data_IF_913392404738
#
_entry.id   IF_913392404738
#
_cell.length_a   1.000
_cell.length_b   1.000
_cell.length_c   1.000
_cell.angle_alpha   90.00
_cell.angle_beta   90.00
_cell.angle_gamma   90.00
#
_symmetry.space_group_name_H-M   'P 1'
#
loop_
_entity.id
_entity.type
_entity.pdbx_description
1 polymer ?
#
# COMPACT_ATOMS: atom_id res chain seq x y z
N UNK A 1 -17.62 6.92 19.47
CA UNK A 1 -16.09 7.32 19.14
C UNK A 1 -15.96 5.36 18.81
N UNK A 2 -15.64 5.55 17.69
CA UNK A 2 -14.63 4.25 17.36
C UNK A 2 -13.10 4.37 17.56
N UNK A 3 -12.85 3.52 18.63
CA UNK A 3 -12.04 2.97 19.43
C UNK A 3 -10.81 2.34 18.15
N UNK A 4 -9.37 2.30 18.24
CA UNK A 4 -8.28 2.47 17.12
C UNK A 4 -8.35 0.30 17.02
N UNK A 5 -8.28 0.54 15.98
CA UNK A 5 -7.65 -0.56 15.43
C UNK A 5 -6.19 -1.51 16.07
N UNK A 6 -6.32 -2.51 17.18
CA UNK A 6 -4.78 -3.00 17.84
C UNK A 6 -4.52 -3.81 16.61
N UNK A 7 -3.04 -4.25 16.70
CA UNK A 7 -1.83 -4.62 15.70
C UNK A 7 -2.36 -5.98 16.93
N UNK A 8 -2.27 -7.23 16.37
CA UNK A 8 -2.16 -8.87 17.21
C UNK A 8 -2.33 -9.70 16.12
N UNK A 9 -0.91 -10.51 16.16
CA UNK A 9 0.10 -11.16 15.45
C UNK A 9 0.52 -10.73 14.84
N UNK A 10 1.99 -10.94 14.19
CA UNK A 10 2.61 -11.23 13.21
C UNK A 10 2.81 -12.53 12.76
N UNK A 11 1.69 -12.80 11.70
CA UNK A 11 2.05 -14.04 11.21
C UNK A 11 3.46 -14.35 10.38
N UNK A 12 4.20 -14.91 11.04
CA UNK A 12 5.75 -14.90 10.29
C UNK A 12 5.70 -16.01 8.96
N UNK A 13 4.69 -15.50 8.57
CA UNK A 13 4.51 -16.47 6.77
C UNK A 13 5.05 -15.67 5.18
N UNK A 14 5.54 -14.64 5.71
CA UNK A 14 6.78 -14.30 4.59
C UNK A 14 8.04 -13.73 5.55
N UNK A 15 9.58 -14.95 4.98
CA UNK A 15 10.59 -15.03 6.11
C UNK A 15 11.26 -13.59 5.06
N UNK A 16 10.75 -12.47 4.45
CA UNK A 16 11.66 -11.61 4.08
C UNK A 16 11.82 -10.72 4.97
N UNK A 17 13.16 -10.32 6.04
CA UNK A 17 13.19 -9.04 6.93
C UNK A 17 12.49 -7.42 6.57
N UNK A 18 12.37 -7.25 5.56
CA UNK A 18 11.61 -5.89 4.82
C UNK A 18 10.25 -6.13 5.18
N UNK A 19 10.26 -6.98 5.27
CA UNK A 19 8.44 -7.47 4.83
C UNK A 19 7.35 -7.75 6.10
N UNK A 20 6.59 -6.64 6.25
CA UNK A 20 5.38 -7.01 7.50
C UNK A 20 4.27 -6.95 6.92
N UNK A 21 3.41 -8.25 7.18
CA UNK A 21 2.35 -8.70 6.79
C UNK A 21 1.29 -8.60 8.53
N UNK A 22 0.35 -7.87 8.47
CA UNK A 22 -0.27 -8.21 9.87
C UNK A 22 -1.56 -7.94 9.59
N UNK A 23 -2.26 -8.43 10.47
CA UNK A 23 -3.75 -8.36 10.52
C UNK A 23 -3.92 -7.18 11.83
N UNK A 24 -5.28 -6.99 11.62
CA UNK A 24 -5.82 -5.97 12.04
C UNK A 24 -7.10 -6.47 12.84
N UNK A 25 -7.30 -6.00 14.45
CA UNK A 25 -8.80 -6.20 14.95
C UNK A 25 -9.22 -4.92 15.72
N UNK A 26 -10.28 -4.88 16.62
CA UNK A 26 -11.33 -4.33 16.95
C UNK A 26 -11.61 -4.62 18.14
N UNK A 27 -11.84 -4.62 19.50
CA UNK A 27 -12.12 -5.75 20.09
C UNK A 27 -12.09 -7.17 20.10
N UNK A 28 -11.44 -7.54 19.14
CA UNK A 28 -11.36 -8.95 19.05
C UNK A 28 -11.94 -9.55 17.64
N UNK A 29 -12.60 -8.33 17.00
CA UNK A 29 -13.19 -9.08 16.01
C UNK A 29 -12.00 -8.33 14.67
N UNK A 30 -12.36 -9.27 13.57
CA UNK A 30 -11.19 -8.80 12.50
C UNK A 30 -11.70 -7.73 11.56
N UNK A 31 -10.97 -6.74 11.19
CA UNK A 31 -11.17 -5.61 10.36
C UNK A 31 -10.62 -5.88 9.34
N UNK A 32 -9.36 -6.20 9.47
CA UNK A 32 -8.56 -6.23 7.59
C UNK A 32 -7.31 -6.47 7.95
N UNK A 33 -6.47 -6.89 6.86
CA UNK A 33 -4.83 -6.69 6.69
C UNK A 33 -4.00 -5.80 6.02
N UNK A 34 -2.89 -5.49 6.11
CA UNK A 34 -1.77 -5.11 5.61
C UNK A 34 -0.88 -5.88 5.37
N UNK A 35 0.16 -6.14 4.16
CA UNK A 35 1.58 -6.01 3.99
C UNK A 35 2.23 -5.12 3.45
N UNK A 36 3.20 -4.36 4.26
CA UNK A 36 4.06 -3.62 3.81
C UNK A 36 5.35 -3.62 3.88
N UNK A 37 6.11 -3.02 2.59
CA UNK A 37 7.47 -3.34 2.70
C UNK A 37 8.20 -1.97 3.39
N UNK A 38 9.18 -2.05 3.82
CA UNK A 38 10.06 -1.37 4.42
C UNK A 38 11.62 -0.76 3.68
N UNK A 39 11.62 0.12 2.91
CA UNK A 39 13.14 0.01 2.36
C UNK A 39 13.57 1.59 2.73
N UNK A 40 14.74 1.78 2.45
CA UNK A 40 15.61 2.34 2.69
C UNK A 40 14.95 4.07 2.60
N UNK A 41 14.33 4.50 3.47
CA UNK A 41 13.86 6.27 3.47
C UNK A 41 12.63 6.01 3.08
N UNK A 42 11.93 4.81 2.53
CA UNK A 42 10.79 5.00 2.29
C UNK A 42 9.65 3.36 2.43
N UNK A 43 8.46 3.56 3.07
CA UNK A 43 8.20 2.01 2.88
C UNK A 43 6.64 2.22 1.95
N UNK A 44 6.68 0.93 1.18
CA UNK A 44 5.32 0.60 0.34
C UNK A 44 4.74 -0.66 0.90
N UNK A 45 3.10 0.23 0.67
CA UNK A 45 2.14 -0.75 1.05
C UNK A 45 1.49 -1.59 -0.09
N UNK A 46 2.02 -3.01 -0.15
CA UNK A 46 2.05 -3.65 -1.03
C UNK A 46 0.04 -4.29 -0.82
N UNK A 47 -0.36 -4.10 -0.09
CA UNK A 47 -1.51 -4.77 0.60
C UNK A 47 -2.29 -4.30 1.37
N UNK A 48 -3.66 -3.86 0.82
CA UNK A 48 -4.07 -3.13 2.14
C UNK A 48 -6.05 -3.44 1.73
N UNK A 49 -6.08 -4.29 2.68
CA UNK A 49 -7.78 -4.84 2.41
C UNK A 49 -8.42 -4.55 4.04
N UNK A 50 -9.65 -3.82 3.50
CA UNK A 50 -10.57 -4.03 4.99
C UNK A 50 -11.55 -4.71 4.60
N UNK A 51 -12.16 -5.41 5.45
CA UNK A 51 -13.57 -6.25 5.35
C UNK A 51 -14.46 -5.14 4.99
N UNK A 52 -15.16 -6.09 4.01
CA UNK A 52 -16.35 -5.54 3.22
C UNK A 52 -17.61 -5.07 4.32
N UNK A 53 -17.66 -5.67 4.88
CA UNK A 53 -18.97 -5.61 6.05
C UNK A 53 -18.62 -4.46 6.75
N UNK A 54 -17.49 -4.09 7.78
CA UNK A 54 -16.99 -3.08 7.83
C UNK A 54 -16.70 -1.53 7.32
N UNK A 55 -16.76 -1.49 5.95
CA UNK A 55 -16.59 0.07 5.52
C UNK A 55 -17.72 0.50 5.88
N UNK A 56 -16.96 2.34 5.04
CA UNK A 56 -17.80 2.88 6.15
C UNK A 56 -17.91 3.84 7.76
N UNK A 57 -17.10 2.88 8.54
CA UNK A 57 -17.10 3.13 9.94
C UNK A 57 -15.86 3.53 9.89
N UNK A 58 -14.86 3.77 8.93
CA UNK A 58 -13.93 4.77 9.30
C UNK A 58 -12.35 4.03 9.68
N UNK A 59 -12.27 2.19 9.67
CA UNK A 59 -11.66 1.91 9.52
C UNK A 59 -10.05 2.07 8.61
N UNK A 60 -10.25 2.20 7.49
CA UNK A 60 -9.47 2.77 6.24
C UNK A 60 -8.41 3.44 6.94
N UNK A 61 -9.76 4.60 7.02
CA UNK A 61 -8.57 5.73 7.75
C UNK A 61 -7.61 5.73 9.01
N UNK A 62 -8.32 5.04 9.71
CA UNK A 62 -7.72 4.90 10.94
C UNK A 62 -6.11 3.94 10.82
N UNK A 63 -6.64 2.52 10.00
CA UNK A 63 -5.13 1.51 9.89
C UNK A 63 -4.31 2.51 8.81
N UNK A 64 -4.54 3.13 8.05
CA UNK A 64 -3.69 3.92 7.12
C UNK A 64 -2.96 5.04 7.80
N UNK A 65 -3.65 5.79 8.50
CA UNK A 65 -2.85 6.68 9.51
C UNK A 65 -1.71 5.64 10.38
N UNK A 66 -2.01 4.93 10.94
CA UNK A 66 -1.11 4.36 11.65
C UNK A 66 0.12 3.21 10.90
N UNK A 67 -0.14 3.36 9.65
CA UNK A 67 0.91 2.96 8.47
C UNK A 67 1.50 4.05 8.35
N UNK A 68 0.67 5.05 8.14
CA UNK A 68 2.05 5.93 7.75
C UNK A 68 2.97 7.06 8.64
N UNK A 69 2.61 6.70 10.11
CA UNK A 69 3.78 6.69 11.01
C UNK A 69 5.14 6.11 10.84
N UNK A 70 4.78 5.41 9.87
CA UNK A 70 6.77 4.03 10.02
C UNK A 70 7.13 4.36 9.32
N UNK A 71 6.99 5.60 8.41
CA UNK A 71 8.50 5.73 6.98
C UNK A 71 8.03 7.39 7.24
N UNK A 72 9.21 7.85 6.31
CA UNK A 72 8.74 9.77 6.23
C UNK A 72 7.66 9.99 5.13
N UNK A 73 8.48 8.40 3.81
CA UNK A 73 7.49 8.30 2.91
C UNK A 73 6.94 7.45 2.57
N UNK A 74 5.89 7.40 2.15
CA UNK A 74 4.68 5.77 1.78
C UNK A 74 4.40 5.96 0.55
N UNK A 75 4.42 5.23 -0.08
CA UNK A 75 4.29 4.50 -1.71
C UNK A 75 2.93 3.57 -1.78
N UNK A 76 2.57 3.41 -2.67
CA UNK A 76 1.30 2.60 -2.97
C UNK A 76 0.57 2.55 -4.54
N UNK A 77 0.31 1.65 -4.93
CA UNK A 77 -0.07 1.69 -6.48
C UNK A 77 -2.06 1.71 -6.25
N UNK A 78 -2.41 2.11 -7.46
CA UNK A 78 -3.66 1.63 -7.69
C UNK A 78 -4.50 1.28 -9.08
N UNK A 79 -5.26 1.20 -9.16
CA UNK A 79 -5.74 0.63 -10.52
C UNK A 79 -5.93 2.12 -11.31
N UNK A 80 -5.33 2.04 -12.91
CA UNK A 80 -5.48 3.13 -13.69
C UNK A 80 -6.94 3.53 -13.66
N UNK A 81 -7.32 5.18 -13.67
CA UNK A 81 -8.65 5.80 -13.67
C UNK A 81 -9.64 5.56 -14.45
N UNK A 82 -9.73 4.21 -14.98
CA UNK A 82 -10.32 3.64 -16.18
C UNK A 82 -12.42 3.51 -15.40
N UNK A 83 -11.95 3.10 -14.06
CA UNK A 83 -13.22 2.57 -13.26
C UNK A 83 -13.57 3.36 -12.24
N UNK A 84 -15.39 3.80 -12.42
CA UNK A 84 -15.52 4.51 -11.08
C UNK A 84 -15.31 3.79 -9.70
N UNK A 85 -14.69 3.14 -9.60
CA UNK A 85 -13.92 2.67 -7.99
C UNK A 85 -12.30 2.66 -7.60
N UNK A 86 -11.46 2.90 -9.27
CA UNK A 86 -10.52 3.69 -9.19
C UNK A 86 -10.46 5.16 -8.62
N UNK A 87 -11.46 5.83 -9.17
CA UNK A 87 -12.00 6.98 -8.74
C UNK A 87 -12.28 6.96 -7.58
N UNK A 88 -12.98 5.95 -6.97
CA UNK A 88 -12.89 6.46 -5.45
C UNK A 88 -11.84 5.70 -4.47
N UNK A 89 -10.72 5.22 -5.02
CA UNK A 89 -9.67 4.93 -4.57
C UNK A 89 -8.88 5.80 -4.27
N UNK A 90 -8.67 6.95 -5.22
CA UNK A 90 -7.66 7.97 -5.66
C UNK A 90 -8.34 9.21 -4.50
N UNK A 91 -9.75 9.24 -4.80
CA UNK A 91 -10.20 10.60 -3.44
C UNK A 91 -10.11 10.22 -2.30
N UNK A 92 -10.10 8.46 -1.59
CA UNK A 92 -9.87 8.29 -0.59
C UNK A 92 -8.45 8.52 -0.14
N UNK A 93 -7.42 8.26 -0.97
CA UNK A 93 -6.03 8.46 -0.34
C UNK A 93 -5.71 10.07 -0.42
N UNK A 94 -6.45 10.50 -1.68
CA UNK A 94 -5.71 12.16 -1.74
C UNK A 94 -6.78 12.59 -0.24
N UNK A 95 -7.61 12.23 0.26
CA UNK A 95 -8.01 13.08 1.58
C UNK A 95 -7.49 12.59 2.32
N UNK A 96 -6.38 11.71 2.56
CA UNK A 96 -5.67 10.69 3.95
C UNK A 96 -4.33 11.65 3.23
N UNK A 97 -3.89 12.93 2.42
CA UNK A 97 -2.75 13.27 2.14
C UNK A 97 -1.72 12.92 0.61
N UNK A 98 -2.58 11.74 0.24
CA UNK A 98 -1.34 11.30 -0.74
C UNK A 98 -1.81 11.73 -2.46
N UNK A 99 -0.79 11.69 -2.79
CA UNK A 99 -0.01 12.84 -4.46
C UNK A 99 -0.34 11.45 -5.41
N UNK A 100 -0.98 11.93 -6.68
CA UNK A 100 -0.75 11.15 -7.94
C UNK A 100 0.38 11.34 -8.49
N UNK A 101 1.47 10.64 -8.93
CA UNK A 101 2.80 10.24 -9.25
C UNK A 101 2.84 10.29 -11.14
N UNK A 102 2.71 11.85 -11.49
CA UNK A 102 2.75 11.24 -13.41
C UNK A 102 3.82 10.60 -14.17
N UNK A 103 4.37 9.33 -13.39
CA UNK A 103 5.24 8.77 -14.05
C UNK A 103 4.49 7.98 -14.77
N UNK A 104 4.51 6.69 -16.23
CA UNK A 104 4.10 5.96 -16.52
C UNK A 104 5.03 4.51 -15.82
N UNK A 105 3.99 3.77 -15.26
CA UNK A 105 4.19 2.53 -14.10
C UNK A 105 3.64 1.30 -14.28
N UNK A 106 4.23 0.42 -14.50
CA UNK A 106 4.20 -0.95 -15.13
C UNK A 106 4.28 -1.76 -13.62
N UNK A 107 3.32 -2.12 -13.16
CA UNK A 107 3.58 -3.87 -12.16
C UNK A 107 4.40 -4.40 -12.72
N UNK A 108 5.02 -5.05 -12.17
CA UNK A 108 5.98 -6.47 -12.78
C UNK A 108 4.71 -7.52 -12.62
N UNK A 109 4.43 -8.16 -13.33
CA UNK A 109 3.51 -9.32 -13.48
C UNK A 109 4.54 -10.64 -12.48
N UNK A 110 3.66 -11.65 -11.68
CA UNK A 110 4.69 -12.57 -11.00
C UNK A 110 4.45 -13.80 -11.76
N UNK A 111 4.38 -13.91 -13.27
CA UNK A 111 4.40 -14.99 -14.11
C UNK A 111 4.62 -14.09 -15.52
N UNK A 112 6.04 -14.87 -15.83
CA UNK A 112 6.42 -14.97 -17.26
C UNK A 112 5.10 -14.84 -18.18
N UNK A 113 4.77 -14.15 -19.11
CA UNK A 113 3.88 -14.17 -20.47
C UNK A 113 3.05 -13.40 -20.21
N UNK A 114 2.63 -12.99 -18.42
CA UNK A 114 1.75 -11.85 -18.53
C UNK A 114 2.04 -10.52 -18.66
N UNK A 115 1.99 -9.76 -19.30
CA UNK A 115 1.71 -8.26 -19.62
C UNK A 115 1.58 -7.42 -18.42
N UNK A 116 3.08 -6.75 -18.03
CA UNK A 116 3.34 -5.59 -16.48
C UNK A 116 1.54 -5.02 -16.99
N UNK A 117 1.01 -4.98 -15.63
CA UNK A 117 -0.23 -4.38 -15.17
C UNK A 117 0.13 -2.71 -15.27
N UNK A 118 -0.61 -2.03 -16.04
CA UNK A 118 -0.17 -0.30 -15.89
C UNK A 118 -1.11 -0.10 -14.37
N UNK A 119 -0.42 1.15 -13.59
CA UNK A 119 -0.74 1.36 -12.24
C UNK A 119 -0.47 2.57 -11.95
N UNK A 120 -1.25 3.43 -11.48
CA UNK A 120 -0.79 4.93 -11.10
C UNK A 120 -0.45 4.46 -9.45
N UNK A 121 0.95 5.24 -9.24
CA UNK A 121 1.56 5.47 -8.23
C UNK A 121 0.91 6.43 -7.25
N UNK A 122 1.24 6.31 -5.91
CA UNK A 122 0.58 7.09 -5.10
C UNK A 122 1.54 7.63 -3.94
N UNK A 123 1.82 8.57 -3.54
CA UNK A 123 2.84 8.62 -2.18
C UNK A 123 2.14 9.97 -1.53
N UNK A 124 2.55 9.49 -0.10
CA UNK A 124 2.43 10.55 1.24
C UNK A 124 3.71 11.06 1.63
N UNK A 125 4.01 12.14 2.50
CA UNK A 125 2.98 13.49 2.50
C UNK A 125 2.85 13.97 0.99
N UNK A 126 3.80 13.77 0.15
CA UNK A 126 4.25 14.37 -0.85
C UNK A 126 4.13 13.68 -2.33
N UNK A 127 4.65 14.26 -3.70
CA UNK A 127 4.96 14.19 -4.84
C UNK A 127 6.21 13.56 -4.50
N UNK A 128 6.83 12.33 -5.25
CA UNK A 128 8.28 11.84 -5.17
C UNK A 128 8.66 12.42 -6.53
N UNK A 129 10.22 12.60 -6.70
CA UNK A 129 11.43 13.14 -7.92
C UNK A 129 11.46 12.06 -8.73
N UNK A 130 11.42 12.42 -10.14
CA UNK A 130 12.27 10.91 -11.06
C UNK A 130 12.99 9.62 -10.36
N UNK A 131 13.50 10.45 -9.40
CA UNK A 131 15.05 9.53 -8.87
C UNK A 131 14.49 8.59 -8.10
N UNK A 132 13.42 9.14 -7.22
CA UNK A 132 12.72 8.33 -5.75
C UNK A 132 12.00 7.14 -7.09
N UNK A 133 11.37 7.82 -8.28
CA UNK A 133 10.27 6.83 -8.90
C UNK A 133 10.98 5.91 -8.90
N UNK A 134 12.17 5.87 -10.24
CA UNK A 134 13.17 5.01 -10.47
C UNK A 134 13.51 4.26 -9.38
N UNK A 135 13.97 4.34 -7.92
CA UNK A 135 14.59 3.88 -7.12
C UNK A 135 13.29 3.10 -6.81
N UNK A 136 12.21 3.58 -6.43
CA UNK A 136 11.25 2.72 -6.05
C UNK A 136 10.65 1.24 -7.20
N UNK A 137 10.63 1.62 -8.12
CA UNK A 137 10.40 0.67 -9.56
C UNK A 137 11.67 -0.36 -9.34
N UNK A 138 12.97 0.21 -8.95
CA UNK A 138 14.14 -1.08 -9.13
C UNK A 138 13.53 -1.60 -7.85
N UNK A 139 13.49 -1.20 -6.48
CA UNK A 139 12.88 -2.22 -5.28
C UNK A 139 11.96 -2.52 -5.66
N UNK A 140 10.72 -2.84 -6.44
CA UNK A 140 9.59 -3.29 -6.39
C UNK A 140 10.29 -4.74 -7.71
N UNK A 141 11.03 -4.58 -8.33
CA UNK A 141 11.11 -5.54 -9.33
C UNK A 141 12.36 -6.41 -8.93
N UNK A 142 13.64 -6.07 -8.17
CA UNK A 142 14.36 -7.00 -7.28
C UNK A 142 13.64 -7.68 -6.61
N UNK A 143 13.26 -6.74 -5.11
CA UNK A 143 12.99 -7.11 -3.90
C UNK A 143 11.76 -7.56 -3.75
N UNK A 144 10.65 -7.22 -3.96
CA UNK A 144 9.22 -7.32 -4.04
C UNK A 144 8.94 -9.02 -4.92
N UNK A 145 9.22 -8.59 -6.25
CA UNK A 145 8.68 -9.64 -7.61
C UNK A 145 9.92 -10.57 -7.60
N UNK A 146 10.83 -10.70 -7.48
CA UNK A 146 12.42 -11.36 -7.38
C UNK A 146 13.03 -11.53 -8.99
N UNK A 147 13.07 -9.97 -9.19
CA UNK A 147 13.16 -10.48 -10.90
C UNK A 147 14.93 -10.11 -10.80
N UNK A 148 15.93 -10.43 -11.32
CA UNK A 148 16.98 -9.73 -11.94
C UNK A 148 17.52 -8.66 -12.66
#
# INVERSE_FOLDING_TARGET
MARAARKRGQTSGAEHPRYALEAWFDEGVFVGLSGCWQFAGYGYIEHLAIDDTLRSRGYGKQLLAQILTRAPLTILEIDPLTTAIAHKRLRFYQSMGFHANPWAHHHPSYHQGIADHELLVLSYPQPIDERQYQQFARDLGHEVMGRE
#
